data_IF_325244291867
#
_entry.id   IF_325244291867
#
_cell.length_a   1.000
_cell.length_b   1.000
_cell.length_c   1.000
_cell.angle_alpha   90.00
_cell.angle_beta   90.00
_cell.angle_gamma   90.00
#
_symmetry.space_group_name_H-M   'P 1'
#
loop_
_entity.id
_entity.type
_entity.pdbx_description
1 polymer ?
#
# COMPACT_ATOMS: atom_id res chain seq x y z
N UNK A 1 -52.08 8.18 -5.09
CA UNK A 1 -51.85 8.21 -6.75
C UNK A 1 -50.54 9.67 -6.73
N UNK A 2 -50.93 10.69 -6.34
CA UNK A 2 -49.97 11.74 -5.67
C UNK A 2 -48.57 11.52 -5.76
N UNK A 3 -48.45 10.59 -5.00
CA UNK A 3 -46.79 10.54 -4.47
C UNK A 3 -46.27 10.00 -5.20
N UNK A 4 -46.71 8.55 -6.38
CA UNK A 4 -46.00 8.33 -7.61
C UNK A 4 -45.79 9.21 -8.45
N UNK A 5 -46.48 10.17 -8.56
CA UNK A 5 -46.62 11.50 -10.05
C UNK A 5 -45.14 12.39 -8.99
N UNK A 6 -44.77 12.02 -8.04
CA UNK A 6 -43.81 13.46 -7.74
C UNK A 6 -42.38 12.62 -7.59
N UNK A 7 -42.85 11.41 -7.18
CA UNK A 7 -40.80 10.52 -7.55
C UNK A 7 -40.62 10.51 -8.99
N UNK A 8 -40.99 10.40 -9.66
CA UNK A 8 -40.71 10.33 -11.25
C UNK A 8 -40.51 11.65 -11.51
N UNK A 9 -41.14 12.82 -11.02
CA UNK A 9 -40.44 14.09 -11.84
C UNK A 9 -38.97 14.22 -10.79
N UNK A 10 -38.92 14.23 -9.62
CA UNK A 10 -37.81 13.83 -8.89
C UNK A 10 -36.88 13.32 -9.36
N UNK A 11 -37.05 12.45 -10.15
CA UNK A 11 -36.14 11.72 -10.78
C UNK A 11 -35.81 12.24 -12.00
N UNK A 12 -36.61 12.71 -12.80
CA UNK A 12 -36.29 13.22 -14.32
C UNK A 12 -35.67 14.37 -14.53
N UNK A 13 -35.91 15.24 -13.05
CA UNK A 13 -34.87 16.87 -12.91
C UNK A 13 -33.25 16.08 -12.34
N UNK A 14 -33.52 14.83 -11.34
CA UNK A 14 -31.86 14.44 -11.45
C UNK A 14 -31.14 14.48 -12.41
N UNK A 15 -31.97 13.48 -13.78
CA UNK A 15 -31.07 13.02 -14.78
C UNK A 15 -31.05 14.37 -15.42
N UNK A 16 -31.79 15.06 -16.25
CA UNK A 16 -31.39 16.27 -16.90
C UNK A 16 -29.99 17.35 -16.22
N UNK A 17 -29.80 17.11 -14.63
CA UNK A 17 -28.96 18.23 -14.12
C UNK A 17 -27.71 16.74 -14.75
N UNK A 18 -27.77 15.66 -14.51
CA UNK A 18 -26.46 14.81 -14.36
C UNK A 18 -25.72 15.04 -16.18
N UNK A 19 -26.54 15.15 -16.64
CA UNK A 19 -26.76 15.47 -18.47
C UNK A 19 -25.54 16.94 -18.44
N UNK A 20 -26.85 17.73 -18.03
CA UNK A 20 -26.06 19.10 -18.12
C UNK A 20 -24.00 19.22 -17.39
N UNK A 21 -24.21 18.24 -15.83
CA UNK A 21 -22.58 19.10 -15.58
C UNK A 21 -22.04 18.18 -16.63
N UNK A 22 -22.22 16.80 -17.04
CA UNK A 22 -21.32 15.92 -18.01
C UNK A 22 -21.06 16.52 -19.27
N UNK A 23 -22.24 17.58 -19.73
CA UNK A 23 -22.09 18.19 -20.99
C UNK A 23 -21.00 19.41 -20.56
N UNK A 24 -20.71 19.99 -19.31
CA UNK A 24 -19.85 20.72 -19.15
C UNK A 24 -18.70 20.70 -18.83
N UNK A 25 -18.32 19.49 -18.40
CA UNK A 25 -16.83 18.47 -18.00
C UNK A 25 -16.08 18.40 -19.34
N UNK A 26 -17.08 17.87 -20.34
CA UNK A 26 -16.71 17.68 -21.52
C UNK A 26 -16.17 18.52 -22.68
N UNK A 27 -16.78 19.81 -22.27
CA UNK A 27 -16.59 21.32 -22.82
C UNK A 27 -15.45 21.65 -22.45
N UNK A 28 -15.50 21.43 -20.98
CA UNK A 28 -14.19 21.89 -20.33
C UNK A 28 -12.75 21.02 -20.69
N UNK A 29 -12.78 19.67 -20.63
CA UNK A 29 -11.75 18.69 -21.03
C UNK A 29 -11.37 19.11 -22.51
N UNK A 30 -11.97 19.65 -23.64
CA UNK A 30 -11.91 19.92 -25.14
C UNK A 30 -10.58 21.59 -25.21
N UNK A 31 -11.20 21.94 -24.05
CA UNK A 31 -10.46 23.71 -23.74
C UNK A 31 -9.55 23.51 -23.13
N UNK A 32 -8.69 22.16 -22.44
CA UNK A 32 -7.49 22.28 -21.86
C UNK A 32 -6.73 22.12 -23.11
N UNK A 33 -5.42 22.85 -22.32
CA UNK A 33 -4.25 22.98 -22.72
C UNK A 33 -3.35 22.09 -22.37
N UNK A 34 -2.38 21.76 -22.80
CA UNK A 34 -1.33 20.89 -21.92
C UNK A 34 -0.09 22.16 -21.83
N UNK A 35 -0.08 23.52 -22.35
CA UNK A 35 0.85 24.92 -21.75
C UNK A 35 -0.12 25.23 -20.17
N UNK A 36 -0.55 24.74 -20.09
CA UNK A 36 -1.46 25.32 -18.64
C UNK A 36 -2.08 24.23 -17.50
N UNK A 37 -1.01 23.98 -17.09
CA UNK A 37 -1.08 22.76 -15.81
C UNK A 37 -2.15 23.22 -15.21
N UNK A 38 -2.38 24.33 -14.85
CA UNK A 38 -3.94 24.62 -13.52
C UNK A 38 -4.50 24.66 -14.15
N UNK A 39 -4.93 24.55 -15.55
CA UNK A 39 -6.33 24.11 -16.00
C UNK A 39 -6.86 22.40 -15.59
N UNK A 40 -5.74 21.52 -15.96
CA UNK A 40 -6.21 20.45 -15.43
C UNK A 40 -6.29 19.93 -14.21
N UNK A 41 -5.46 20.91 -12.85
CA UNK A 41 -6.14 20.92 -11.83
C UNK A 41 -7.36 21.55 -11.07
N UNK A 42 -7.34 22.72 -11.81
CA UNK A 42 -8.53 22.96 -11.14
C UNK A 42 -10.10 22.28 -11.52
N UNK A 43 -10.26 21.61 -12.77
CA UNK A 43 -10.89 21.07 -13.30
C UNK A 43 -10.85 19.98 -12.98
N UNK A 44 -10.09 19.30 -12.06
CA UNK A 44 -9.40 17.91 -11.09
C UNK A 44 -10.50 18.06 -10.01
N UNK A 45 -10.23 19.18 -8.78
CA UNK A 45 -11.28 19.58 -8.25
C UNK A 45 -12.83 19.74 -8.10
N UNK A 46 -12.67 20.76 -9.04
CA UNK A 46 -14.48 20.35 -9.76
C UNK A 46 -15.39 18.84 -10.12
N UNK A 47 -14.12 17.96 -10.47
CA UNK A 47 -14.82 16.68 -10.93
C UNK A 47 -14.53 15.94 -9.64
N UNK A 48 -13.66 16.09 -8.75
CA UNK A 48 -13.65 15.00 -7.67
C UNK A 48 -14.60 15.39 -6.51
N UNK A 49 -15.00 17.28 -6.14
CA UNK A 49 -16.10 17.27 -5.61
C UNK A 49 -17.66 17.11 -6.00
N UNK A 50 -17.81 16.83 -7.44
CA UNK A 50 -18.64 15.93 -7.85
C UNK A 50 -19.05 14.71 -7.95
N UNK A 51 -18.11 13.74 -8.10
CA UNK A 51 -17.60 12.64 -8.38
C UNK A 51 -19.41 11.52 -7.37
N UNK A 52 -19.92 11.24 -8.43
CA UNK A 52 -20.80 10.32 -7.88
C UNK A 52 -20.29 8.54 -8.58
N UNK A 53 -19.20 8.47 -9.36
CA UNK A 53 -18.86 7.19 -9.62
C UNK A 53 -17.76 7.01 -9.43
N UNK A 54 -16.91 5.51 -9.90
CA UNK A 54 -15.74 4.98 -10.09
C UNK A 54 -15.36 5.74 -11.42
N UNK A 55 -15.88 6.30 -12.31
CA UNK A 55 -15.86 6.98 -13.82
C UNK A 55 -15.33 8.47 -13.64
N UNK A 56 -16.15 9.16 -12.84
CA UNK A 56 -15.71 10.65 -12.15
C UNK A 56 -14.39 10.56 -11.35
N UNK A 57 -13.81 9.56 -10.13
CA UNK A 57 -13.24 9.40 -9.71
C UNK A 57 -11.83 8.94 -10.20
N UNK A 58 -11.83 8.08 -11.49
CA UNK A 58 -10.75 7.82 -12.33
C UNK A 58 -10.58 8.87 -13.07
N UNK A 59 -11.25 9.69 -13.56
CA UNK A 59 -11.08 10.94 -14.46
C UNK A 59 -10.67 12.29 -13.47
N UNK A 60 -11.03 12.35 -12.54
CA UNK A 60 -9.87 13.00 -11.38
C UNK A 60 -8.54 12.92 -10.91
N UNK A 61 -8.49 11.48 -10.84
CA UNK A 61 -7.07 10.74 -10.65
C UNK A 61 -6.61 11.30 -12.00
N UNK A 62 -6.82 10.89 -13.54
CA UNK A 62 -5.94 11.30 -14.60
C UNK A 62 -5.80 13.07 -14.64
N UNK A 63 -6.60 13.47 -14.68
CA UNK A 63 -6.26 15.38 -14.53
C UNK A 63 -5.18 15.52 -13.64
N UNK A 64 -5.47 15.36 -12.02
CA UNK A 64 -4.36 15.40 -11.06
C UNK A 64 -3.06 15.19 -11.31
N UNK A 65 -3.00 13.82 -12.34
CA UNK A 65 -1.59 12.79 -12.34
C UNK A 65 -1.16 14.02 -13.71
N UNK A 66 -2.20 14.11 -14.67
CA UNK A 66 -1.56 15.33 -15.94
C UNK A 66 -1.14 16.30 -15.66
N UNK A 67 -2.09 17.00 -14.99
CA UNK A 67 -1.25 18.80 -14.04
C UNK A 67 -0.19 18.29 -13.12
N UNK A 68 0.16 17.45 -12.88
CA UNK A 68 1.21 17.10 -12.10
C UNK A 68 2.84 17.12 -13.21
N UNK A 69 2.26 15.87 -14.14
CA UNK A 69 3.37 15.79 -14.85
C UNK A 69 4.11 17.01 -15.72
N UNK A 70 2.60 17.29 -16.13
CA UNK A 70 3.29 18.86 -16.76
C UNK A 70 3.67 20.14 -16.32
N UNK A 71 3.38 20.04 -14.67
CA UNK A 71 4.03 21.32 -13.81
C UNK A 71 4.89 20.87 -13.88
N UNK A 72 5.82 19.59 -13.99
CA UNK A 72 7.05 19.06 -14.11
C UNK A 72 7.64 19.38 -15.11
N UNK A 73 7.18 19.06 -16.10
CA UNK A 73 8.09 20.16 -17.53
C UNK A 73 8.03 21.29 -17.70
N UNK A 74 6.97 21.95 -17.65
CA UNK A 74 7.48 23.66 -17.63
C UNK A 74 8.52 23.99 -16.55
N UNK A 75 8.46 23.32 -15.41
CA UNK A 75 9.89 23.65 -14.25
C UNK A 75 10.88 23.21 -14.99
N UNK A 76 11.03 22.23 -15.47
CA UNK A 76 12.14 21.99 -16.28
C UNK A 76 12.91 22.99 -17.63
N UNK A 77 11.84 23.91 -17.72
CA UNK A 77 12.13 24.93 -18.85
C UNK A 77 12.59 26.04 -18.54
N UNK A 78 11.98 26.42 -17.12
CA UNK A 78 12.56 27.63 -16.51
C UNK A 78 13.85 27.54 -15.67
N UNK A 79 14.52 28.43 -15.77
CA UNK A 79 15.63 28.36 -15.12
C UNK A 79 15.34 29.32 -14.17
N UNK A 80 14.53 29.70 -13.67
CA UNK A 80 13.80 30.30 -12.24
C UNK A 80 13.50 29.67 -10.98
N UNK A 81 14.09 29.89 -9.81
CA UNK A 81 13.26 29.71 -8.62
C UNK A 81 12.14 28.80 -8.49
N UNK A 82 11.61 28.18 -8.69
CA UNK A 82 10.65 27.41 -8.75
C UNK A 82 9.41 27.44 -7.96
N UNK A 83 8.30 27.86 -8.76
CA UNK A 83 7.11 27.61 -7.79
C UNK A 83 6.48 25.87 -7.86
N UNK A 84 6.82 25.19 -6.73
CA UNK A 84 6.19 24.17 -6.78
C UNK A 84 4.83 23.71 -6.04
N UNK A 85 3.95 25.12 -6.11
CA UNK A 85 3.03 24.86 -5.43
C UNK A 85 1.68 23.85 -6.02
N UNK A 86 1.72 23.96 -6.98
CA UNK A 86 0.76 23.32 -8.15
C UNK A 86 0.98 21.59 -8.04
N UNK A 87 2.12 21.10 -8.30
CA UNK A 87 2.51 19.72 -8.54
C UNK A 87 2.51 19.39 -7.12
N UNK A 88 2.98 19.92 -5.90
CA UNK A 88 2.21 19.41 -4.26
C UNK A 88 0.61 19.46 -4.07
N UNK A 89 0.08 20.14 -4.25
CA UNK A 89 -1.36 20.11 -4.52
C UNK A 89 -2.20 19.05 -5.35
N UNK A 90 -1.75 19.24 -6.53
CA UNK A 90 -1.99 17.85 -7.14
C UNK A 90 -1.65 16.39 -6.27
N UNK A 91 -0.68 16.45 -5.80
CA UNK A 91 -0.65 14.89 -4.98
C UNK A 91 -1.20 14.90 -3.91
N UNK A 92 -1.34 16.04 -2.97
CA UNK A 92 -2.77 15.95 -2.08
C UNK A 92 -4.37 15.79 -2.48
N UNK A 93 -4.40 16.36 -3.76
CA UNK A 93 -5.38 16.22 -4.27
C UNK A 93 -5.57 14.76 -4.80
N UNK A 94 -4.48 13.63 -5.59
CA UNK A 94 -4.72 12.30 -5.32
C UNK A 94 -4.55 11.48 -3.79
N UNK A 95 -3.98 12.31 -2.73
CA UNK A 95 -4.09 11.53 -1.96
C UNK A 95 -5.47 11.50 -0.93
N UNK A 96 -6.24 12.08 -1.31
CA UNK A 96 -7.69 12.68 -0.84
C UNK A 96 -8.77 11.06 -2.04
N UNK A 97 -8.40 11.00 -2.95
CA UNK A 97 -9.07 10.65 -4.26
C UNK A 97 -8.17 8.66 -3.84
N UNK A 98 -7.46 8.52 -3.41
CA UNK A 98 -7.38 7.21 -3.01
C UNK A 98 -7.44 6.58 -1.81
N UNK A 99 -7.67 4.72 -1.87
CA UNK A 99 -8.32 4.36 -0.81
C UNK A 99 -7.62 4.01 0.32
N UNK A 100 -6.28 3.54 -0.44
CA UNK A 100 -5.34 2.85 0.34
C UNK A 100 -4.51 3.29 1.00
N UNK A 101 -4.40 3.56 2.56
CA UNK A 101 -3.43 4.18 3.21
C UNK A 101 -2.48 4.29 3.08
N UNK A 102 -1.53 3.22 2.62
CA UNK A 102 -0.17 3.42 1.90
C UNK A 102 -0.07 4.24 1.28
N UNK A 103 -0.84 4.42 -0.31
CA UNK A 103 -0.73 5.33 -1.27
C UNK A 103 -0.76 6.72 -0.46
N UNK A 104 -2.25 7.21 -0.08
CA UNK A 104 -2.10 8.27 0.56
C UNK A 104 -0.91 8.65 1.38
N UNK A 105 -0.46 8.35 2.08
CA UNK A 105 0.51 8.37 3.12
C UNK A 105 1.66 8.91 1.70
N UNK A 106 2.11 8.16 1.29
CA UNK A 106 3.29 7.76 -0.03
C UNK A 106 3.14 9.89 -0.70
N UNK A 107 1.28 9.58 -1.52
CA UNK A 107 1.52 10.83 -2.19
C UNK A 107 1.47 12.22 -1.20
N UNK A 108 1.20 12.10 0.40
CA UNK A 108 1.79 13.18 1.02
C UNK A 108 3.31 13.43 1.70
N UNK A 109 3.63 12.38 1.31
CA UNK A 109 5.27 12.29 1.39
C UNK A 109 5.65 13.64 0.71
N UNK A 110 5.12 12.59 -0.69
CA UNK A 110 5.85 13.05 -2.21
C UNK A 110 5.28 15.13 -2.38
N UNK A 111 3.62 15.38 -1.58
CA UNK A 111 3.80 16.33 -1.71
C UNK A 111 4.74 17.05 -0.08
N UNK A 112 5.01 17.07 0.12
CA UNK A 112 5.81 17.31 1.36
C UNK A 112 7.88 17.99 1.00
N UNK A 113 7.55 16.80 0.02
CA UNK A 113 9.13 16.60 -0.79
C UNK A 113 8.83 17.86 -1.78
N UNK A 114 7.78 18.36 -1.99
CA UNK A 114 7.51 19.17 -3.73
C UNK A 114 7.68 20.52 -2.78
N UNK A 115 6.91 20.67 -1.79
CA UNK A 115 6.81 21.71 -0.73
C UNK A 115 6.80 21.71 0.22
N UNK A 116 7.83 22.19 0.84
CA UNK A 116 8.03 22.07 2.53
C UNK A 116 6.69 22.66 3.37
N UNK A 117 6.01 23.21 2.72
CA UNK A 117 4.66 23.76 3.38
C UNK A 117 3.80 22.49 4.14
N UNK A 118 4.13 21.59 2.88
CA UNK A 118 3.10 20.52 3.09
C UNK A 118 3.85 19.28 4.02
N UNK A 119 5.07 19.57 4.14
CA UNK A 119 5.95 18.91 4.82
C UNK A 119 5.26 18.62 6.39
N UNK A 120 5.07 17.09 7.04
CA UNK A 120 4.71 17.62 7.94
C UNK A 120 5.42 17.41 8.80
N UNK A 121 5.16 18.14 9.41
CA UNK A 121 6.13 18.85 11.03
C UNK A 121 6.35 17.81 11.56
N UNK A 122 7.58 17.09 11.64
CA UNK A 122 8.15 16.16 12.29
C UNK A 122 7.35 15.99 13.90
N UNK A 123 7.38 17.40 14.42
CA UNK A 123 6.45 17.48 15.56
C UNK A 123 4.96 17.50 16.05
N UNK A 124 4.54 17.37 14.65
CA UNK A 124 2.89 17.60 15.08
C UNK A 124 2.02 16.08 14.79
N UNK A 125 2.87 15.31 14.01
CA UNK A 125 2.44 13.57 14.23
C UNK A 125 2.28 13.45 15.79
N UNK A 126 1.11 13.67 15.84
CA UNK A 126 0.69 12.97 17.57
C UNK A 126 0.97 11.34 17.73
N UNK A 127 1.56 11.19 18.20
CA UNK A 127 1.45 10.00 18.47
C UNK A 127 0.43 9.17 18.51
N UNK A 128 0.04 8.02 17.22
CA UNK A 128 -0.88 7.38 16.97
C UNK A 128 -1.19 6.81 18.37
N UNK A 129 -2.40 6.66 18.80
CA UNK A 129 -2.06 6.02 20.49
C UNK A 129 -2.32 4.67 19.75
N UNK A 130 -0.34 4.03 19.59
CA UNK A 130 -0.75 2.89 19.23
C UNK A 130 -0.37 1.92 20.45
N UNK A 131 -1.82 1.66 20.65
CA UNK A 131 -2.40 0.93 21.76
C UNK A 131 -1.70 -0.21 21.01
N UNK A 132 -1.00 -0.85 22.07
CA UNK A 132 -0.16 -2.32 21.71
C UNK A 132 -0.70 -2.95 21.11
N UNK A 133 -0.46 -3.54 20.06
CA UNK A 133 -1.76 -4.92 19.26
C UNK A 133 -1.47 -5.50 19.60
N UNK A 134 -2.14 -6.51 21.25
CA UNK A 134 -2.14 -7.38 22.09
C UNK A 134 -2.18 -8.65 20.82
N UNK A 135 -2.72 -9.16 20.22
CA UNK A 135 -2.36 -9.86 18.60
C UNK A 135 -1.45 -9.65 18.13
N UNK A 136 -0.83 -8.61 17.52
CA UNK A 136 0.64 -8.83 16.93
C UNK A 136 1.44 -9.10 18.27
N UNK A 137 1.79 -8.67 19.32
CA UNK A 137 2.56 -9.76 20.17
C UNK A 137 1.94 -10.89 20.45
N UNK A 138 1.56 -11.48 20.34
CA UNK A 138 0.90 -12.48 21.03
C UNK A 138 1.26 -13.58 19.20
N UNK A 139 0.78 -13.30 18.82
CA UNK A 139 1.57 -13.70 16.42
C UNK A 139 3.22 -13.44 16.98
N UNK A 140 3.35 -12.18 17.34
CA UNK A 140 5.41 -12.31 17.66
C UNK A 140 5.51 -13.44 18.25
N UNK A 141 4.99 -13.69 19.49
CA UNK A 141 5.45 -14.75 20.06
C UNK A 141 5.49 -16.24 19.69
N UNK A 142 4.22 -16.53 19.03
CA UNK A 142 4.23 -17.50 18.60
C UNK A 142 5.02 -18.01 17.63
N UNK A 143 5.87 -17.50 16.88
CA UNK A 143 6.90 -17.09 15.61
C UNK A 143 8.02 -17.55 16.21
N UNK A 144 8.37 -16.73 17.57
CA UNK A 144 9.72 -16.88 18.13
C UNK A 144 9.87 -18.65 19.15
N UNK A 145 8.42 -18.97 19.33
CA UNK A 145 8.11 -20.05 20.32
C UNK A 145 8.32 -21.32 19.20
N UNK A 146 7.63 -21.00 18.23
CA UNK A 146 7.90 -22.05 17.00
C UNK A 146 9.28 -21.88 16.64
N UNK A 147 10.08 -21.25 16.42
CA UNK A 147 11.51 -21.05 15.86
C UNK A 147 12.35 -21.56 16.96
N UNK A 148 12.16 -21.38 18.04
CA UNK A 148 13.08 -21.60 19.57
C UNK A 148 13.02 -23.85 19.50
N UNK A 149 11.55 -23.54 19.00
CA UNK A 149 11.15 -25.29 19.10
C UNK A 149 10.30 -25.71 20.28
N UNK A 150 9.50 -24.52 20.87
CA UNK A 150 8.42 -24.57 21.90
C UNK A 150 7.14 -24.82 21.23
N UNK A 151 6.97 -26.34 21.14
CA UNK A 151 6.03 -26.13 19.57
C UNK A 151 4.55 -26.49 20.53
N UNK A 152 4.70 -26.43 21.81
CA UNK A 152 3.49 -26.58 22.87
C UNK A 152 2.51 -25.31 23.02
N UNK A 153 3.57 -24.48 23.71
CA UNK A 153 2.93 -23.45 23.36
C UNK A 153 3.03 -22.57 22.24
N UNK A 154 3.83 -22.81 20.84
CA UNK A 154 3.51 -22.35 20.17
C UNK A 154 2.04 -22.22 19.55
N UNK A 155 1.82 -23.74 19.78
CA UNK A 155 0.62 -24.54 19.05
C UNK A 155 -0.82 -23.53 20.25
N UNK A 156 -0.65 -23.37 21.66
CA UNK A 156 -1.99 -22.38 22.06
C UNK A 156 -1.64 -21.34 21.36
N UNK A 157 -0.66 -20.33 21.15
CA UNK A 157 -0.51 -18.98 21.00
C UNK A 157 -1.60 -19.12 19.44
N UNK A 158 -0.82 -20.09 18.43
CA UNK A 158 -1.34 -20.29 17.17
C UNK A 158 -2.95 -20.75 17.08
N UNK A 159 -4.10 -20.94 18.10
CA UNK A 159 -4.71 -21.45 18.01
C UNK A 159 -5.92 -20.10 18.81
N UNK A 160 -4.78 -19.07 19.05
CA UNK A 160 -5.73 -18.14 19.52
C UNK A 160 -6.53 -16.91 18.52
N UNK A 161 -8.00 -17.53 18.39
CA UNK A 161 -8.69 -16.61 17.48
C UNK A 161 -7.80 -15.25 16.80
N UNK A 162 -7.52 -14.70 17.62
CA UNK A 162 -7.20 -13.08 17.57
C UNK A 162 -5.96 -13.53 16.75
N UNK A 163 -4.83 -13.85 16.61
CA UNK A 163 -4.05 -14.69 16.06
C UNK A 163 -4.19 -15.12 15.14
N UNK A 164 -5.11 -15.69 14.88
CA UNK A 164 -5.65 -16.78 13.52
C UNK A 164 -6.11 -15.26 12.66
N UNK A 165 -7.08 -14.56 12.94
CA UNK A 165 -7.50 -13.51 12.06
C UNK A 165 -6.87 -12.07 12.11
N UNK A 166 -5.07 -12.30 12.42
CA UNK A 166 -4.35 -11.09 12.26
C UNK A 166 -3.51 -12.18 11.29
N UNK A 167 -2.89 -13.24 11.50
CA UNK A 167 -2.22 -13.91 10.40
C UNK A 167 -2.94 -13.94 9.17
N UNK A 168 -4.20 -14.48 8.84
CA UNK A 168 -5.45 -14.11 7.19
C UNK A 168 -5.01 -13.17 6.81
N UNK A 169 -4.95 -11.48 7.87
CA UNK A 169 -5.11 -10.87 7.39
C UNK A 169 -3.54 -10.00 6.73
N UNK A 170 -2.69 -10.56 7.77
CA UNK A 170 -1.23 -10.40 7.12
C UNK A 170 -0.55 -11.44 6.36
N UNK A 171 -1.17 -12.59 5.62
CA UNK A 171 -1.05 -13.68 5.33
C UNK A 171 0.19 -13.25 3.72
N UNK A 172 -0.35 -12.09 3.15
CA UNK A 172 0.48 -11.83 1.83
C UNK A 172 1.42 -10.69 2.23
N UNK A 173 2.52 -10.74 3.48
CA UNK A 173 3.04 -10.13 3.78
C UNK A 173 4.48 -10.87 3.67
N UNK A 174 3.84 -12.18 4.31
CA UNK A 174 5.25 -13.21 4.23
C UNK A 174 4.95 -14.40 3.24
N UNK A 175 3.80 -14.62 2.49
CA UNK A 175 3.62 -15.68 1.76
C UNK A 175 4.08 -14.98 0.04
N UNK A 176 4.73 -14.08 -0.21
CA UNK A 176 5.01 -13.72 -1.05
C UNK A 176 5.92 -14.37 -2.13
N UNK A 177 5.90 -14.42 -3.23
CA UNK A 177 5.86 -15.59 -4.14
C UNK A 177 7.92 -15.05 -4.83
N UNK A 178 8.83 -16.11 -3.78
CA UNK A 178 10.42 -15.59 -3.60
C UNK A 178 10.86 -15.52 -2.47
N UNK A 179 9.65 -15.56 -1.32
CA UNK A 179 10.16 -15.46 0.17
C UNK A 179 10.21 -17.00 0.35
N UNK A 180 10.91 -18.02 0.98
CA UNK A 180 10.81 -18.24 2.13
C UNK A 180 10.79 -18.58 3.06
N UNK A 181 10.34 -17.57 3.68
CA UNK A 181 9.45 -18.26 5.19
C UNK A 181 8.12 -17.99 4.64
N UNK A 182 7.25 -18.95 5.22
CA UNK A 182 5.97 -18.61 5.29
C UNK A 182 5.33 -18.92 6.31
N UNK A 183 3.59 -18.41 6.15
CA UNK A 183 2.83 -18.29 7.67
C UNK A 183 2.37 -19.76 7.88
N UNK A 184 1.91 -20.78 6.50
CA UNK A 184 1.65 -21.67 6.87
C UNK A 184 2.61 -22.91 6.98
N UNK A 185 3.54 -22.55 6.40
CA UNK A 185 4.77 -23.29 7.34
C UNK A 185 5.09 -23.33 8.22
N UNK A 186 5.42 -22.19 9.17
CA UNK A 186 5.67 -21.94 10.72
C UNK A 186 4.48 -22.80 11.66
N UNK A 187 3.19 -22.43 11.08
CA UNK A 187 1.92 -23.09 11.69
C UNK A 187 2.10 -24.81 11.23
N UNK A 188 2.33 -24.90 10.25
CA UNK A 188 2.51 -26.73 9.77
C UNK A 188 4.09 -27.24 10.67
N UNK A 189 5.21 -26.56 11.25
CA UNK A 189 5.87 -26.88 11.96
C UNK A 189 5.33 -26.52 13.42
N UNK A 190 4.75 -25.84 13.85
CA UNK A 190 4.05 -25.97 15.36
C UNK A 190 2.89 -27.05 15.44
N UNK A 191 2.37 -27.22 14.36
CA UNK A 191 1.81 -28.73 14.38
C UNK A 191 2.81 -30.04 14.62
N UNK A 192 3.32 -30.34 13.95
CA UNK A 192 4.56 -31.75 14.42
C UNK A 192 5.34 -32.13 15.60
N UNK A 193 5.08 -30.66 16.82
CA UNK A 193 5.77 -30.72 17.79
C UNK A 193 4.45 -31.16 18.91
N UNK A 194 5.19 -31.32 20.23
CA UNK A 194 6.38 -31.39 20.50
C UNK A 194 7.74 -32.83 19.69
N UNK A 195 8.65 -32.76 20.03
CA UNK A 195 8.95 -33.90 19.50
C UNK A 195 9.32 -35.21 20.09
N UNK A 196 8.60 -36.39 19.27
CA UNK A 196 8.43 -37.29 19.83
C UNK A 196 8.73 -38.13 20.51
N UNK A 197 10.15 -37.99 20.54
CA UNK A 197 11.47 -38.59 21.49
C UNK A 197 11.95 -38.41 23.06
N UNK A 198 12.05 -36.84 22.28
CA UNK A 198 12.52 -36.32 23.80
C UNK A 198 11.46 -35.27 24.86
N UNK A 199 10.14 -34.78 23.68
CA UNK A 199 9.28 -33.91 24.41
C UNK A 199 9.68 -32.77 24.83
N UNK A 200 10.89 -32.43 23.34
CA UNK A 200 11.12 -30.84 23.58
C UNK A 200 12.50 -30.54 24.75
N UNK A 201 12.64 -31.82 25.43
CA UNK A 201 13.47 -31.72 26.78
C UNK A 201 15.33 -31.42 25.93
N UNK A 202 15.14 -31.45 24.64
CA UNK A 202 16.18 -31.37 23.88
C UNK A 202 17.19 -32.60 23.95
N UNK A 203 17.12 -33.31 25.59
CA UNK A 203 18.08 -34.83 25.71
C UNK A 203 17.25 -35.60 25.88
N UNK A 204 16.97 -37.17 25.82
CA UNK A 204 16.93 -38.05 26.72
C UNK A 204 17.84 -38.91 27.10
N UNK A 205 17.24 -39.59 28.62
CA UNK A 205 18.18 -40.37 29.12
C UNK A 205 18.46 -41.50 28.45
N UNK A 206 20.11 -42.05 29.08
CA UNK A 206 20.89 -42.53 27.93
C UNK A 206 20.47 -44.04 28.64
N UNK A 207 19.55 -45.14 27.91
CA UNK A 207 19.25 -46.42 28.61
C UNK A 207 20.40 -47.08 28.78
N UNK A 208 21.91 -46.68 27.76
CA UNK A 208 22.64 -47.73 28.26
C UNK A 208 23.50 -47.41 29.47
N UNK A 209 23.75 -46.10 29.95
CA UNK A 209 24.56 -45.68 31.10
C UNK A 209 23.64 -45.66 32.47
N UNK A 210 22.02 -46.54 32.35
CA UNK A 210 21.16 -46.57 33.58
C UNK A 210 20.60 -45.40 33.63
N UNK A 211 20.41 -44.60 32.59
CA UNK A 211 19.57 -43.37 32.85
C UNK A 211 20.08 -41.76 33.13
N UNK A 212 20.95 -42.24 34.02
CA UNK A 212 21.41 -41.43 34.96
C UNK A 212 22.22 -39.87 34.07
N UNK A 213 23.08 -40.62 32.92
CA UNK A 213 23.80 -39.68 31.92
C UNK A 213 22.50 -39.38 30.75
N UNK A 214 22.59 -37.62 30.45
CA UNK A 214 21.58 -37.43 29.43
C UNK A 214 22.39 -37.26 27.72
N UNK A 215 21.79 -37.89 27.17
CA UNK A 215 22.15 -37.87 25.56
C UNK A 215 21.48 -36.91 24.98
N UNK A 216 21.89 -36.04 23.56
CA UNK A 216 20.89 -35.18 22.95
C UNK A 216 20.12 -36.18 22.35
N UNK A 217 18.73 -35.75 22.26
CA UNK A 217 18.01 -36.24 21.14
C UNK A 217 18.53 -36.66 19.92
N UNK A 218 18.10 -38.53 19.40
CA UNK A 218 18.72 -38.33 18.05
C UNK A 218 17.49 -37.77 17.13
N UNK A 219 16.55 -37.91 17.26
CA UNK A 219 15.19 -37.17 16.61
C UNK A 219 15.43 -35.80 16.45
N UNK A 220 15.73 -34.89 17.67
CA UNK A 220 16.09 -33.62 17.01
C UNK A 220 17.43 -33.00 17.28
N UNK A 221 18.28 -33.35 17.20
CA UNK A 221 19.46 -32.89 17.84
C UNK A 221 19.67 -32.00 19.12
N UNK A 222 18.79 -31.71 19.59
CA UNK A 222 19.18 -30.65 20.41
C UNK A 222 18.34 -29.89 20.05
N UNK A 223 17.79 -28.86 18.75
CA UNK A 223 16.99 -28.36 18.17
C UNK A 223 16.11 -28.71 18.00
N UNK A 224 14.45 -28.53 18.79
CA UNK A 224 13.64 -29.30 18.21
C UNK A 224 12.50 -28.31 17.53
N UNK A 225 12.99 -27.11 17.07
CA UNK A 225 12.65 -26.19 16.14
C UNK A 225 12.86 -26.24 14.80
N UNK A 226 12.45 -25.85 13.90
CA UNK A 226 12.33 -25.99 12.39
C UNK A 226 14.03 -25.90 11.99
N UNK A 227 14.33 -26.54 10.52
CA UNK A 227 15.24 -26.47 9.66
C UNK A 227 14.90 -25.53 8.98
N UNK A 228 15.19 -24.00 9.38
CA UNK A 228 15.15 -22.96 8.35
C UNK A 228 16.62 -22.42 7.81
N UNK A 229 16.32 -21.89 6.93
CA UNK A 229 16.98 -21.30 6.00
C UNK A 229 17.64 -19.88 6.55
N UNK A 230 18.87 -19.64 6.48
CA UNK A 230 19.36 -18.09 6.79
C UNK A 230 18.16 -17.09 6.42
N UNK A 231 18.19 -17.20 4.99
CA UNK A 231 16.83 -16.26 4.59
C UNK A 231 15.59 -16.46 5.18
N UNK A 232 15.00 -17.22 5.22
CA UNK A 232 13.95 -17.59 5.97
C UNK A 232 13.86 -16.99 7.55
N UNK A 233 14.77 -17.43 8.34
CA UNK A 233 15.02 -16.86 9.48
C UNK A 233 14.73 -15.36 9.37
N UNK A 234 15.50 -14.78 8.47
CA UNK A 234 15.58 -13.13 8.52
C UNK A 234 14.24 -12.70 7.99
N UNK A 235 13.28 -13.40 7.34
CA UNK A 235 12.24 -13.09 7.16
C UNK A 235 10.81 -13.26 8.15
N UNK A 236 11.29 -14.15 9.01
CA UNK A 236 10.61 -14.11 10.59
C UNK A 236 10.72 -12.78 11.33
N UNK A 237 11.81 -13.00 11.28
CA UNK A 237 12.32 -11.44 12.40
C UNK A 237 11.93 -10.17 11.66
N UNK A 238 12.06 -10.18 10.33
CA UNK A 238 11.01 -9.05 9.66
C UNK A 238 9.99 -8.75 9.93
N UNK A 239 9.02 -10.15 10.26
CA UNK A 239 7.71 -9.84 10.28
C UNK A 239 7.26 -9.98 11.82
N UNK A 240 8.24 -10.31 12.53
CA UNK A 240 7.96 -9.92 13.94
C UNK A 240 8.18 -8.49 14.15
N UNK A 241 8.96 -7.92 13.68
CA UNK A 241 9.63 -6.60 13.86
C UNK A 241 8.51 -5.74 13.37
N UNK A 242 7.61 -5.97 12.38
CA UNK A 242 6.75 -5.12 11.82
C UNK A 242 5.35 -5.33 12.74
N UNK A 243 5.25 -6.39 13.21
CA UNK A 243 3.87 -6.52 14.01
C UNK A 243 4.16 -6.36 15.11
N UNK A 244 5.13 -6.00 15.86
CA UNK A 244 5.33 -5.17 17.78
C UNK A 244 5.59 -4.11 16.92
N UNK A 245 6.04 -3.15 16.05
CA UNK A 245 6.12 -1.99 16.27
C UNK A 245 5.27 -0.93 15.85
N UNK A 246 3.71 -1.45 15.55
CA UNK A 246 2.40 -1.01 14.68
C UNK A 246 2.82 -0.69 13.70
N UNK A 247 2.13 0.11 13.11
CA UNK A 247 2.87 1.47 11.60
C UNK A 247 3.99 1.73 11.56
N UNK A 248 4.42 2.37 12.76
CA UNK A 248 5.66 3.14 13.19
C UNK A 248 6.91 2.61 12.79
N UNK A 249 7.42 2.40 11.66
CA UNK A 249 8.72 1.84 11.19
C UNK A 249 9.26 2.69 11.58
N UNK A 250 10.41 2.23 12.40
CA UNK A 250 12.21 2.81 12.48
C UNK A 250 13.24 2.27 11.04
N UNK A 251 13.51 3.08 10.01
CA UNK A 251 14.48 2.78 9.11
C UNK A 251 15.14 1.89 9.42
N UNK A 252 15.52 1.73 10.46
CA UNK A 252 16.33 0.79 10.67
C UNK A 252 16.19 -0.65 11.05
N UNK A 253 15.11 -0.84 11.34
CA UNK A 253 14.23 -2.27 11.77
C UNK A 253 14.07 -2.36 9.78
N UNK A 254 13.67 -1.58 8.91
CA UNK A 254 13.34 -2.05 7.52
C UNK A 254 14.51 -2.22 6.63
N UNK A 255 15.96 -1.29 7.09
CA UNK A 255 16.98 -1.54 6.34
C UNK A 255 17.80 -3.31 6.81
N UNK A 256 17.65 -3.56 8.31
CA UNK A 256 17.52 -5.14 8.97
C UNK A 256 17.43 -5.54 8.42
N UNK A 257 15.87 -5.54 7.91
CA UNK A 257 15.27 -6.79 7.07
C UNK A 257 15.00 -7.40 5.55
N UNK A 258 16.23 -6.49 5.02
CA UNK A 258 16.65 -7.13 3.55
C UNK A 258 15.38 -6.72 2.82
N UNK A 259 14.16 -5.89 3.46
CA UNK A 259 13.11 -5.42 1.98
C UNK A 259 13.83 -4.29 1.39
N UNK A 260 15.05 -4.14 1.37
CA UNK A 260 16.09 -3.25 0.51
C UNK A 260 15.50 -3.12 -0.97
N UNK A 261 13.83 -3.11 -1.11
CA UNK A 261 13.89 -1.60 -2.01
C UNK A 261 14.34 -0.52 -0.90
N UNK A 262 15.28 0.37 -1.46
CA UNK A 262 15.69 1.16 -0.82
C UNK A 262 14.98 2.22 -0.78
N UNK A 263 14.55 2.97 0.56
CA UNK A 263 13.12 3.82 0.29
C UNK A 263 13.40 4.78 -1.18
N UNK A 264 12.15 4.40 -1.75
CA UNK A 264 12.14 5.24 -3.27
C UNK A 264 11.94 6.41 -2.92
N UNK A 265 13.09 6.99 -2.78
CA UNK A 265 12.80 8.91 -2.73
C UNK A 265 11.54 8.90 -3.65
N UNK A 266 10.52 9.19 -2.72
CA UNK A 266 8.80 9.30 -3.91
C UNK A 266 9.46 10.02 -4.93
N UNK A 267 9.53 9.43 -6.30
CA UNK A 267 9.73 10.19 -7.14
C UNK A 267 8.75 10.69 -8.32
N UNK A 268 8.41 11.94 -8.46
CA UNK A 268 6.73 12.53 -8.60
C UNK A 268 6.73 11.64 -10.67
N UNK A 269 7.91 11.06 -11.04
CA UNK A 269 7.69 10.79 -12.71
C UNK A 269 7.14 9.07 -12.26
N UNK A 270 7.13 8.42 -11.11
CA UNK A 270 6.86 7.11 -10.74
C UNK A 270 5.18 7.09 -10.21
N UNK A 271 4.41 8.24 -10.31
CA UNK A 271 3.14 8.91 -9.98
C UNK A 271 2.10 8.98 -11.00
N UNK A 272 2.44 8.44 -12.40
CA UNK A 272 2.00 8.13 -13.56
C UNK A 272 1.73 6.68 -13.41
N UNK A 273 2.84 6.16 -13.91
CA UNK A 273 3.01 4.89 -13.90
C UNK A 273 2.12 3.80 -12.36
N UNK A 274 2.38 4.41 -11.73
CA UNK A 274 1.37 3.61 -10.22
C UNK A 274 -0.17 3.74 -10.34
N UNK A 275 -0.98 4.96 -11.15
CA UNK A 275 -1.53 4.85 -11.48
C UNK A 275 -2.60 4.73 -12.50
N UNK A 276 -1.45 4.23 -13.42
CA UNK A 276 -2.02 3.84 -14.87
C UNK A 276 -2.45 4.72 -15.90
N UNK A 277 -1.74 6.01 -15.58
CA UNK A 277 -2.18 7.21 -16.63
C UNK A 277 -0.87 7.60 -17.38
N UNK A 278 -0.79 7.26 -18.48
CA UNK A 278 -0.04 7.68 -19.23
C UNK A 278 0.31 9.60 -19.47
N UNK A 279 1.24 10.11 -19.25
CA UNK A 279 1.30 11.50 -19.07
C UNK A 279 1.63 12.06 -20.41
N UNK A 280 1.68 11.62 -21.55
CA UNK A 280 1.66 11.99 -22.85
C UNK A 280 0.50 11.69 -23.38
N UNK A 281 -0.43 11.46 -23.43
CA UNK A 281 -2.04 11.42 -23.57
C UNK A 281 -2.79 12.77 -23.03
N UNK A 282 -2.34 14.11 -23.56
CA UNK A 282 -2.94 15.56 -22.55
C UNK A 282 -3.82 15.81 -23.56
N UNK A 283 -4.49 15.52 -24.64
CA UNK A 283 -5.40 16.80 -25.13
C UNK A 283 -6.62 15.60 -25.20
N UNK A 284 -7.72 16.03 -24.36
CA UNK A 284 -9.03 15.02 -24.84
C UNK A 284 -10.28 15.51 -26.12
N UNK A 285 -10.09 14.85 -27.10
CA UNK A 285 -11.39 14.82 -28.67
C UNK A 285 -11.94 13.46 -28.49
N UNK A 286 -13.57 14.23 -28.85
CA UNK A 286 -14.40 12.86 -28.98
C UNK A 286 -13.89 11.59 -28.09
N UNK A 287 -14.28 12.02 -26.49
CA UNK A 287 -14.58 10.78 -25.84
C UNK A 287 -13.05 10.62 -25.43
N UNK A 288 -11.84 10.93 -25.89
CA UNK A 288 -10.85 9.98 -26.02
C UNK A 288 -9.66 10.61 -25.83
N UNK A 289 -8.37 10.09 -25.05
CA UNK A 289 -7.07 11.10 -24.56
C UNK A 289 -6.58 10.67 -25.49
N UNK A 290 -5.50 11.77 -26.29
CA UNK A 290 -4.85 11.55 -27.38
C UNK A 290 -3.50 12.14 -26.83
N UNK A 291 -2.73 11.90 -27.64
CA UNK A 291 -1.15 12.45 -27.32
C UNK A 291 -1.38 13.55 -28.73
N UNK A 292 0.43 14.25 -28.83
CA UNK A 292 0.39 15.11 -29.66
C UNK A 292 0.05 14.64 -31.35
N UNK A 293 1.05 13.32 -31.38
CA UNK A 293 0.85 12.80 -32.71
C UNK A 293 -0.55 12.48 -33.09
N UNK A 294 -1.39 11.49 -32.18
CA UNK A 294 -1.94 11.58 -32.27
C UNK A 294 -3.67 12.58 -32.50
N UNK A 295 -2.98 13.53 -32.44
CA UNK A 295 -3.89 15.29 -32.32
C UNK A 295 -3.85 15.41 -33.53
N UNK A 296 -2.23 15.26 -33.65
CA UNK A 296 -1.94 16.08 -35.92
C UNK A 296 -2.45 15.18 -36.90
N UNK A 297 -2.38 13.77 -36.59
CA UNK A 297 -3.00 12.91 -37.76
C UNK A 297 -4.52 13.37 -37.60
N UNK A 298 -5.32 13.33 -36.01
CA UNK A 298 -7.05 13.92 -36.19
C UNK A 298 -7.57 15.44 -37.34
N UNK A 299 -6.21 16.15 -37.47
CA UNK A 299 -6.45 17.35 -37.59
C UNK A 299 -6.24 17.07 -39.34
N UNK A 300 -5.44 16.64 -39.86
CA UNK A 300 -5.07 16.46 -41.27
C UNK A 300 -5.88 15.30 -41.92
N UNK A 301 -6.99 14.84 -41.45
CA UNK A 301 -8.22 14.11 -41.93
C UNK A 301 -9.95 15.21 -42.13
N UNK A 302 -9.62 15.81 -43.16
CA UNK A 302 -10.48 16.80 -43.43
C UNK A 302 -12.23 15.27 -44.11
N UNK A 303 -12.48 14.97 -42.95
CA UNK A 303 -13.72 14.45 -43.16
C UNK A 303 -14.51 15.56 -44.46
#
# INVERSE_FOLDING_TARGET
MIVRIACVALLTIALAVNASAQGEFERRLESLSPTDPNGYFVLAEDVAGQAKGVEDIQLARRLYVLALALAQRSQSESTGEAEYPLAASACLGLADLESTENRKRWLRALAGRLDERYAARRWDAAPSADTPNESALLLSEAIGLALSGDGSLARERFDDPRVIALLDETRDILDRPGNEASTSAIQHDAQVWPCPECGNARGVPDRAEGGQVRRLCSTCRGNPGPVISRAAFVAYLAYESLLLHGTQKSWSAELAVGRGRSLLDPEPSEVAPSMGVDPTKVHYRDGKWLDDRELMELQDDPG
#
